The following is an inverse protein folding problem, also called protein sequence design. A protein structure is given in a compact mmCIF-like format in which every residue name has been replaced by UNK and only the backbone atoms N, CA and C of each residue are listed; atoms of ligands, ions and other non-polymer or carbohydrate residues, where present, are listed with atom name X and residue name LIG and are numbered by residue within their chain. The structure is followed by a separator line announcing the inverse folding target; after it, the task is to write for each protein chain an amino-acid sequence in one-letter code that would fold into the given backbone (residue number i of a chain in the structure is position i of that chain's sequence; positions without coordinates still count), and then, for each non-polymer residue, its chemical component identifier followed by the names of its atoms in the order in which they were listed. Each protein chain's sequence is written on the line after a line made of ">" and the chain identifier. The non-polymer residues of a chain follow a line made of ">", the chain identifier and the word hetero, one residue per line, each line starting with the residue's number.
data_IF_388039243832
#
_entry.id   IF_388039243832
#
_cell.length_a   1.000
_cell.length_b   1.000
_cell.length_c   1.000
_cell.angle_alpha   90.00
_cell.angle_beta   90.00
_cell.angle_gamma   90.00
#
_symmetry.space_group_name_H-M   'P 1'
#
loop_
_entity.id
_entity.type
_entity.pdbx_description
1 polymer ?
#
# COMPACT_ATOMS: atom_id res chain seq x y z
N UNK A 1 6.18 16.44 -27.14
CA UNK A 1 5.15 15.91 -26.66
C UNK A 1 5.23 14.78 -25.16
N UNK A 2 5.47 15.93 -24.20
CA UNK A 2 5.75 14.88 -23.06
C UNK A 2 5.35 13.86 -22.15
N UNK A 3 4.97 12.77 -22.51
CA UNK A 3 4.18 11.54 -22.09
C UNK A 3 3.79 11.67 -20.77
N UNK A 4 2.76 10.92 -20.13
CA UNK A 4 2.61 11.01 -18.22
C UNK A 4 3.91 10.79 -17.53
N UNK A 5 4.24 9.81 -18.40
CA UNK A 5 6.00 9.21 -17.63
C UNK A 5 7.45 10.37 -17.66
N UNK A 6 6.88 11.24 -18.50
CA UNK A 6 8.00 12.17 -18.39
C UNK A 6 8.55 13.20 -17.69
N UNK A 7 7.18 13.21 -16.70
CA UNK A 7 6.87 14.35 -15.66
C UNK A 7 8.33 14.35 -14.93
N UNK A 8 8.60 15.50 -14.52
CA UNK A 8 10.00 15.34 -13.51
C UNK A 8 9.77 15.39 -12.17
N UNK A 9 10.58 15.01 -11.26
CA UNK A 9 10.05 15.57 -9.74
C UNK A 9 9.56 16.78 -8.98
N UNK A 10 9.72 17.52 -9.89
CA UNK A 10 9.54 18.78 -9.13
C UNK A 10 7.83 19.20 -10.00
N UNK A 11 7.49 18.89 -11.32
CA UNK A 11 6.17 19.21 -11.30
C UNK A 11 5.31 18.09 -10.65
N UNK A 12 6.00 16.92 -10.47
CA UNK A 12 4.86 15.84 -9.97
C UNK A 12 4.52 16.81 -8.71
N UNK A 13 5.20 16.96 -7.73
CA UNK A 13 5.70 18.17 -6.06
C UNK A 13 4.20 18.96 -6.49
N UNK A 14 4.77 19.77 -7.49
CA UNK A 14 3.79 20.85 -7.89
C UNK A 14 2.02 20.65 -8.03
N UNK A 15 1.94 19.31 -9.29
CA UNK A 15 0.35 19.11 -9.38
C UNK A 15 0.33 18.10 -8.09
N UNK A 16 0.65 17.45 -7.23
CA UNK A 16 0.05 17.25 -5.92
C UNK A 16 -0.17 18.19 -5.37
N UNK A 17 0.39 19.19 -4.73
CA UNK A 17 -0.41 20.60 -4.21
C UNK A 17 -1.16 21.13 -4.92
N UNK A 18 -1.49 21.29 -6.48
CA UNK A 18 -2.89 21.38 -6.54
C UNK A 18 -3.76 20.58 -7.04
N UNK A 19 -4.01 19.66 -6.81
CA UNK A 19 -4.62 18.61 -6.06
C UNK A 19 -4.83 18.77 -4.64
N UNK A 20 -4.20 18.81 -3.52
CA UNK A 20 -4.51 18.52 -2.26
C UNK A 20 -5.86 20.15 -2.51
N UNK A 21 -5.35 21.63 -3.30
CA UNK A 21 -5.73 22.65 -3.48
C UNK A 21 -7.39 22.06 -3.88
N UNK A 22 -7.31 21.62 -4.47
CA UNK A 22 -9.10 20.96 -4.86
C UNK A 22 -9.94 19.79 -4.12
N UNK A 23 -8.76 19.01 -3.58
CA UNK A 23 -9.67 17.95 -2.59
C UNK A 23 -10.09 18.41 -1.03
N UNK A 24 -8.98 19.57 -0.59
CA UNK A 24 -8.94 20.65 0.31
C UNK A 24 -9.15 21.93 0.59
N UNK A 25 -10.21 22.75 0.02
CA UNK A 25 -9.83 24.48 -0.11
C UNK A 25 -9.51 25.05 0.91
N UNK A 26 -8.58 26.00 0.73
CA UNK A 26 -8.10 26.46 1.33
C UNK A 26 -6.29 25.84 2.30
N UNK A 27 -5.71 26.64 3.01
CA UNK A 27 -4.25 26.44 3.32
C UNK A 27 -4.18 26.37 4.86
N UNK A 28 -5.46 26.73 5.87
CA UNK A 28 -5.82 26.30 7.06
C UNK A 28 -6.39 25.15 7.49
N UNK A 29 -7.21 24.23 6.86
CA UNK A 29 -8.02 23.28 7.04
C UNK A 29 -6.66 21.50 7.67
N UNK A 30 -7.23 21.16 8.68
CA UNK A 30 -6.36 20.30 9.37
C UNK A 30 -6.04 19.04 7.88
N UNK A 31 -7.39 19.07 7.48
CA UNK A 31 -7.14 18.34 6.11
C UNK A 31 -5.66 18.48 5.23
N UNK A 32 -5.91 19.77 5.26
CA UNK A 32 -5.10 20.36 3.86
C UNK A 32 -3.62 20.11 4.47
N UNK A 33 -3.46 20.91 5.80
CA UNK A 33 -2.00 20.53 6.41
C UNK A 33 -1.48 19.64 6.33
N UNK A 34 -2.22 18.32 6.52
CA UNK A 34 -2.03 16.97 6.91
C UNK A 34 -1.57 16.70 5.70
N UNK A 35 -2.02 16.69 4.82
CA UNK A 35 -2.18 16.16 3.27
C UNK A 35 -0.34 16.69 2.56
N UNK A 36 -0.55 18.10 2.63
CA UNK A 36 0.59 18.66 2.35
C UNK A 36 1.71 18.64 2.91
N UNK A 37 1.78 18.03 4.28
CA UNK A 37 2.79 17.62 5.24
C UNK A 37 3.33 16.22 4.66
N UNK A 38 2.68 15.47 4.75
CA UNK A 38 2.48 14.11 3.68
C UNK A 38 3.63 14.20 2.51
N UNK A 39 2.79 15.10 1.66
CA UNK A 39 3.33 14.93 0.62
C UNK A 39 5.01 15.83 0.65
N UNK A 40 5.23 17.21 1.23
CA UNK A 40 6.67 16.95 1.27
C UNK A 40 7.48 16.22 2.32
N UNK A 41 6.99 15.54 3.46
CA UNK A 41 7.91 14.55 3.96
C UNK A 41 8.37 13.02 3.17
N UNK A 42 7.10 12.99 2.19
CA UNK A 42 7.48 11.86 1.27
C UNK A 42 8.42 12.50 -0.06
N UNK A 43 8.54 13.94 0.01
CA UNK A 43 9.52 14.44 -1.31
C UNK A 43 10.98 14.25 -0.82
N UNK A 44 10.82 15.06 0.85
CA UNK A 44 12.13 14.92 1.57
C UNK A 44 12.97 13.59 1.72
N UNK A 45 12.32 12.42 2.44
CA UNK A 45 12.78 11.14 2.22
C UNK A 45 13.38 10.55 1.00
N UNK A 46 13.36 11.31 -0.36
CA UNK A 46 13.78 11.14 -1.51
C UNK A 46 14.94 11.92 -1.89
N UNK A 47 15.09 13.20 -1.22
CA UNK A 47 16.08 14.18 -1.44
C UNK A 47 17.46 13.77 -1.74
N UNK A 48 17.96 12.66 -0.91
CA UNK A 48 19.24 12.25 -0.92
C UNK A 48 19.68 11.11 -2.31
N UNK A 49 18.75 10.84 -2.94
CA UNK A 49 19.03 9.97 -3.89
C UNK A 49 19.85 11.33 -5.00
N UNK A 50 20.43 10.04 -5.67
CA UNK A 50 21.18 11.02 -7.10
C UNK A 50 20.83 10.04 -8.30
N UNK A 51 20.24 10.87 -9.56
CA UNK A 51 20.06 10.09 -10.94
C UNK A 51 21.13 9.80 -11.33
N UNK A 52 22.65 10.30 -10.87
CA UNK A 52 24.09 9.49 -11.25
C UNK A 52 24.23 8.10 -10.80
N UNK A 53 23.30 7.43 -9.57
CA UNK A 53 23.52 6.26 -9.39
C UNK A 53 22.34 5.37 -9.78
N UNK A 54 22.97 4.46 -10.62
CA UNK A 54 21.54 3.45 -11.43
C UNK A 54 21.14 3.01 -10.24
N UNK A 55 21.46 2.53 -8.92
CA UNK A 55 19.91 1.77 -8.24
C UNK A 55 19.27 3.21 -7.75
N UNK A 56 19.85 4.31 -7.53
CA UNK A 56 18.83 5.63 -6.87
C UNK A 56 18.03 6.27 -8.25
N UNK A 57 18.44 5.98 -9.20
CA UNK A 57 17.62 6.21 -10.63
C UNK A 57 16.41 5.13 -10.74
N UNK A 58 16.54 3.87 -10.99
CA UNK A 58 15.21 3.29 -10.78
C UNK A 58 14.47 3.34 -9.73
N UNK A 59 15.05 3.64 -8.23
CA UNK A 59 14.00 4.19 -6.82
C UNK A 59 13.33 4.83 -7.67
N UNK A 60 14.14 6.33 -7.90
CA UNK A 60 13.57 7.61 -8.33
C UNK A 60 12.12 7.39 -9.60
N UNK A 61 12.41 6.46 -10.46
CA UNK A 61 11.92 6.19 -11.03
C UNK A 61 10.40 5.68 -10.43
N UNK A 62 10.59 4.30 -10.02
CA UNK A 62 9.60 4.10 -9.24
C UNK A 62 8.44 5.01 -8.39
N UNK A 63 9.33 5.63 -7.65
CA UNK A 63 8.62 6.69 -6.86
C UNK A 63 7.96 7.76 -7.90
N UNK A 64 8.28 7.85 -8.54
CA UNK A 64 7.79 8.57 -9.96
C UNK A 64 6.31 8.67 -10.31
N UNK A 65 6.62 6.80 -10.67
CA UNK A 65 5.08 6.19 -11.36
C UNK A 65 4.95 5.77 -10.15
N UNK A 66 4.67 5.58 -9.15
CA UNK A 66 3.62 5.97 -7.76
C UNK A 66 2.83 7.15 -7.84
N UNK A 67 3.70 8.33 -7.85
CA UNK A 67 2.94 9.44 -7.68
C UNK A 67 1.95 10.00 -8.78
N UNK A 68 2.55 9.33 -10.08
CA UNK A 68 0.89 9.35 -11.31
C UNK A 68 0.17 8.79 -11.19
N UNK A 69 0.74 7.52 -10.76
CA UNK A 69 -0.50 6.38 -10.70
C UNK A 69 -1.29 7.15 -9.64
N UNK A 70 -1.03 7.67 -8.67
CA UNK A 70 -1.81 8.14 -7.65
C UNK A 70 -2.72 9.27 -7.89
N UNK A 71 -1.87 10.31 -8.78
CA UNK A 71 -2.99 11.55 -9.36
C UNK A 71 -3.84 11.12 -10.77
N UNK A 72 -3.53 10.07 -11.14
CA UNK A 72 -4.19 9.62 -12.76
C UNK A 72 -5.58 8.46 -11.44
N UNK A 73 -5.44 7.76 -10.64
CA UNK A 73 -6.64 7.44 -9.88
C UNK A 73 -7.29 8.41 -9.22
N UNK A 74 -7.03 9.74 -8.56
CA UNK A 74 -7.60 10.32 -8.17
C UNK A 74 -8.45 11.30 -9.43
N UNK A 75 -8.03 11.45 -10.26
CA UNK A 75 -8.25 11.98 -11.66
C UNK A 75 -9.49 11.19 -12.18
N UNK A 76 -9.26 9.76 -12.14
CA UNK A 76 -10.48 9.30 -12.70
C UNK A 76 -11.88 9.11 -12.03
N UNK A 77 -11.61 9.08 -10.42
CA UNK A 77 -12.58 9.03 -9.36
C UNK A 77 -13.10 10.22 -9.68
N UNK A 78 -12.48 12.11 -9.94
CA UNK A 78 -13.12 12.96 -9.55
C UNK A 78 -14.21 12.64 -11.31
N UNK A 79 -13.74 12.54 -12.67
CA UNK A 79 -14.17 12.17 -13.40
C UNK A 79 -15.21 11.60 -13.88
N UNK A 80 -15.36 10.29 -12.65
CA UNK A 80 -16.81 9.19 -12.52
C UNK A 80 -17.32 10.05 -11.57
N UNK A 81 -17.24 10.93 -10.63
CA UNK A 81 -18.48 10.97 -9.54
C UNK A 81 -18.95 12.20 -10.35
N UNK A 82 -18.20 13.45 -11.24
CA UNK A 82 -19.01 14.23 -11.98
C UNK A 82 -19.91 13.77 -12.97
N UNK A 83 -19.09 12.54 -13.71
CA UNK A 83 -20.26 11.63 -14.93
C UNK A 83 -21.56 11.17 -14.43
N UNK A 84 -21.16 10.38 -13.00
CA UNK A 84 -22.01 9.80 -12.54
C UNK A 84 -23.82 10.86 -12.12
N UNK A 85 -23.47 12.25 -11.36
CA UNK A 85 -24.17 13.30 -11.07
C UNK A 85 -25.02 13.54 -12.66
N UNK A 86 -24.38 13.48 -13.83
CA UNK A 86 -25.12 13.93 -15.21
C UNK A 86 -25.42 12.10 -15.55
N UNK A 87 -25.40 10.85 -15.51
CA UNK A 87 -26.37 10.17 -15.90
C UNK A 87 -25.35 9.10 -16.86
N UNK A 88 -23.87 9.90 -16.60
CA UNK A 88 -22.81 8.87 -17.91
C UNK A 88 -22.57 7.37 -17.22
N UNK A 89 -21.29 7.02 -18.54
CA UNK A 89 -20.97 5.69 -18.38
C UNK A 89 -20.08 5.43 -17.26
N UNK A 90 -19.32 6.02 -17.31
CA UNK A 90 -18.42 6.32 -16.35
C UNK A 90 -18.11 6.04 -15.06
N UNK A 91 -19.31 6.69 -14.78
CA UNK A 91 -19.69 6.76 -13.07
C UNK A 91 -20.48 5.19 -12.73
N UNK A 92 -21.47 4.99 -13.96
CA UNK A 92 -22.31 3.70 -13.62
C UNK A 92 -21.34 2.28 -13.84
N UNK A 93 -20.26 2.40 -14.35
CA UNK A 93 -18.94 1.44 -14.24
C UNK A 93 -17.95 1.36 -13.12
N UNK A 94 -17.95 2.37 -12.65
CA UNK A 94 -17.57 2.32 -11.60
C UNK A 94 -18.28 2.11 -10.07
N UNK A 95 -19.45 2.40 -10.18
CA UNK A 95 -20.48 1.50 -9.21
C UNK A 95 -20.25 0.36 -9.84
N UNK A 96 -20.58 -0.39 -10.34
CA UNK A 96 -20.46 -1.14 -10.51
C UNK A 96 -19.30 -2.33 -10.51
N UNK A 97 -18.06 -1.67 -10.51
CA UNK A 97 -17.05 -2.33 -10.16
C UNK A 97 -16.51 -2.08 -8.43
N UNK A 98 -17.06 -1.14 -8.01
CA UNK A 98 -17.13 -0.98 -6.72
C UNK A 98 -18.02 -1.77 -5.96
N UNK A 99 -19.32 -2.41 -6.15
CA UNK A 99 -20.07 -3.56 -5.49
C UNK A 99 -19.74 -5.04 -6.19
N UNK A 100 -19.31 -5.33 -7.30
CA UNK A 100 -18.04 -6.43 -7.50
C UNK A 100 -17.40 -6.66 -6.63
N UNK A 101 -16.80 -5.78 -6.42
CA UNK A 101 -15.49 -5.93 -5.47
C UNK A 101 -15.75 -6.11 -3.72
N UNK A 102 -17.07 -5.14 -3.16
CA UNK A 102 -17.56 -6.03 -2.22
C UNK A 102 -18.16 -7.04 -1.72
N UNK A 103 -18.89 -8.03 -2.79
CA UNK A 103 -19.32 -9.01 -2.80
C UNK A 103 -18.22 -9.91 -2.86
N UNK A 104 -17.46 -9.82 -4.02
CA UNK A 104 -16.09 -10.69 -3.90
C UNK A 104 -15.39 -11.24 -2.67
N UNK A 105 -14.94 -9.73 -1.67
CA UNK A 105 -14.53 -9.77 -0.41
C UNK A 105 -15.57 -10.54 0.43
N UNK A 106 -16.17 -10.32 0.23
CA UNK A 106 -17.28 -11.64 1.48
C UNK A 106 -17.57 -12.98 1.37
N UNK A 107 -17.27 -13.43 0.13
CA UNK A 107 -17.04 -14.67 -0.13
C UNK A 107 -15.36 -15.00 0.53
N UNK A 108 -14.85 -14.28 0.51
CA UNK A 108 -13.33 -14.69 1.14
C UNK A 108 -13.13 -15.05 2.36
N UNK A 109 -13.76 -14.68 3.16
CA UNK A 109 -13.83 -14.83 5.04
C UNK A 109 -14.51 -16.24 5.07
N UNK A 110 -15.39 -16.67 4.46
CA UNK A 110 -16.28 -18.46 4.84
C UNK A 110 -14.91 -19.16 5.06
N UNK A 111 -13.84 -19.26 4.26
CA UNK A 111 -13.07 -20.12 3.65
C UNK A 111 -11.64 -20.34 4.68
N UNK A 112 -11.32 -19.47 5.42
CA UNK A 112 -10.15 -19.65 6.22
C UNK A 112 -11.11 -19.89 7.95
N UNK A 113 -11.80 -20.05 8.12
CA UNK A 113 -12.45 -20.42 9.59
C UNK A 113 -12.79 -22.00 9.98
N UNK A 114 -12.33 -22.94 9.32
CA UNK A 114 -12.82 -24.44 9.38
C UNK A 114 -11.85 -25.30 9.38
N UNK A 115 -10.30 -24.51 9.49
CA UNK A 115 -9.18 -25.79 9.88
C UNK A 115 -8.23 -25.36 10.93
N UNK A 116 -8.93 -25.65 12.26
CA UNK A 116 -8.28 -25.69 12.99
C UNK A 116 -9.02 -25.87 14.74
N UNK A 117 -9.18 -26.97 14.62
CA UNK A 117 -10.00 -27.48 16.10
C UNK A 117 -9.96 -29.22 16.13
N UNK A 118 -9.30 -30.22 15.74
CA UNK A 118 -9.01 -31.84 16.23
C UNK A 118 -7.37 -32.03 16.42
N UNK A 119 -7.25 -31.67 17.33
CA UNK A 119 -6.27 -32.58 18.03
C UNK A 119 -6.00 -31.98 19.54
N UNK A 120 -7.04 -33.08 20.18
CA UNK A 120 -6.95 -33.47 21.97
C UNK A 120 -5.68 -33.86 21.88
N UNK A 121 -4.72 -33.66 22.96
CA UNK A 121 -5.40 -34.34 24.32
C UNK A 121 -5.22 -35.87 24.80
N UNK A 122 -4.14 -36.51 25.05
CA UNK A 122 -4.28 -37.91 25.86
C UNK A 122 -2.98 -37.87 26.26
N UNK A 123 -3.12 -37.92 27.64
CA UNK A 123 -1.89 -38.42 28.40
C UNK A 123 -1.71 -39.53 28.75
N UNK A 124 -0.79 -40.54 28.56
CA UNK A 124 -0.11 -42.06 28.81
C UNK A 124 0.76 -42.22 29.52
N UNK A 125 0.98 -41.98 31.13
CA UNK A 125 2.51 -42.43 31.87
C UNK A 125 2.76 -43.43 30.82
N UNK A 126 4.12 -43.75 30.93
CA UNK A 126 4.88 -45.00 31.55
C UNK A 126 6.18 -44.44 32.33
N UNK A 127 6.15 -45.17 33.58
CA UNK A 127 7.41 -45.13 34.57
C UNK A 127 8.71 -46.32 33.38
N UNK A 128 9.53 -46.39 33.12
CA UNK A 128 11.09 -47.20 33.40
C UNK A 128 12.21 -46.40 33.02
N UNK A 129 13.08 -46.35 34.84
CA UNK A 129 14.06 -46.74 35.03
C UNK A 129 15.49 -46.82 34.09
N UNK A 130 16.46 -46.46 34.36
CA UNK A 130 17.71 -46.97 33.43
C UNK A 130 19.04 -46.52 33.64
N UNK A 131 19.65 -46.22 34.51
CA UNK A 131 21.11 -46.13 35.09
C UNK A 131 22.08 -46.03 33.82
N UNK A 132 23.22 -44.62 34.00
CA UNK A 132 24.39 -45.25 33.53
C UNK A 132 25.21 -43.87 33.73
N UNK A 133 26.21 -43.45 34.37
CA UNK A 133 27.04 -42.83 34.88
C UNK A 133 28.34 -43.33 34.14
N UNK A 134 28.96 -41.91 32.99
CA UNK A 134 30.55 -41.92 33.52
C UNK A 134 31.23 -40.96 32.83
N UNK A 135 32.23 -40.58 34.12
CA UNK A 135 32.81 -39.08 33.27
C UNK A 135 34.28 -39.73 32.41
N UNK A 136 35.04 -38.74 31.78
CA UNK A 136 36.62 -38.98 31.62
C UNK A 136 36.56 -37.95 29.93
N UNK A 137 37.22 -37.05 30.14
CA UNK A 137 38.85 -36.40 30.12
C UNK A 137 39.83 -36.70 29.18
N UNK A 138 39.85 -36.07 28.23
CA UNK A 138 40.68 -36.09 27.69
C UNK A 138 42.03 -37.50 27.03
N UNK A 139 42.78 -37.36 26.17
CA UNK A 139 43.93 -36.26 25.57
C UNK A 139 44.06 -36.19 24.26
N UNK A 140 44.49 -35.36 22.91
CA UNK A 140 46.00 -35.08 22.98
C UNK A 140 45.78 -34.02 21.76
#
# INVERSE_FOLDING_TARGET
>A
MSGPTQRTSIELYRDLLRLVSHIAPGTTSPKSRALRTMIRTEFDKSRTLSPDSHADAIKIEGLKANAVRALSNYMLYEGGIQDRGKGGKLGMAMDNFHERSLKGMDRGQTKRTGAEERRGHDGHDVLHDGRGAESTSTPK
#
